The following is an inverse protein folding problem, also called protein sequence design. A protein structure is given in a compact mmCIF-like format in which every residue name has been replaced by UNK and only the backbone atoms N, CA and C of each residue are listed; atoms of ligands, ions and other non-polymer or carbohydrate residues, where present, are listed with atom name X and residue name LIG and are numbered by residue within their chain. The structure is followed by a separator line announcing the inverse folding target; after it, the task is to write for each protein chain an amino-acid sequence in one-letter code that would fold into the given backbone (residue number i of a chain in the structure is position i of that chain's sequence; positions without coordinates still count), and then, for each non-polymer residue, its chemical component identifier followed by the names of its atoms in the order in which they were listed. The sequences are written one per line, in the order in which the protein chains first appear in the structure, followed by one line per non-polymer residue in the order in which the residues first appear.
data_IF_323961415990
#
_entry.id   IF_323961415990
#
_cell.length_a   1.000
_cell.length_b   1.000
_cell.length_c   1.000
_cell.angle_alpha   90.00
_cell.angle_beta   90.00
_cell.angle_gamma   90.00
#
_symmetry.space_group_name_H-M   'P 1'
#
loop_
_entity.id
_entity.type
_entity.pdbx_description
1 polymer ?
#
# COMPACT_ATOMS: atom_id res chain seq x y z
N UNK A 1 7.60 4.74 7.14
CA UNK A 1 7.54 5.89 7.19
C UNK A 1 8.09 6.95 5.85
N UNK A 2 7.12 7.54 5.17
CA UNK A 2 7.28 8.11 3.91
C UNK A 2 8.70 8.89 4.44
N UNK A 3 9.53 8.89 3.31
CA UNK A 3 10.66 10.00 3.47
C UNK A 3 10.83 11.04 2.61
N UNK A 4 11.18 12.35 2.15
CA UNK A 4 11.17 13.13 1.21
C UNK A 4 12.39 12.59 0.63
N UNK A 5 12.82 12.72 -0.60
CA UNK A 5 14.11 11.96 -1.64
C UNK A 5 13.73 11.88 -2.61
N UNK A 6 15.47 12.10 -3.85
CA UNK A 6 15.02 12.27 -4.67
C UNK A 6 14.33 11.26 -5.97
N UNK A 7 14.25 11.24 -7.01
CA UNK A 7 13.70 10.41 -8.05
C UNK A 7 14.91 9.09 -8.15
N UNK A 8 16.23 9.86 -8.25
CA UNK A 8 17.61 8.87 -8.81
C UNK A 8 17.57 8.38 -7.31
N UNK A 9 17.49 8.58 -6.38
CA UNK A 9 17.51 7.55 -5.06
C UNK A 9 16.47 6.72 -5.15
N UNK A 10 15.31 7.65 -5.24
CA UNK A 10 13.95 6.37 -5.34
C UNK A 10 14.84 5.07 -6.26
N UNK A 11 14.72 5.51 -7.58
CA UNK A 11 15.55 4.43 -8.87
C UNK A 11 16.95 3.31 -8.10
N UNK A 12 17.55 3.96 -7.37
CA UNK A 12 18.60 3.17 -6.90
C UNK A 12 18.08 2.30 -5.35
N UNK A 13 17.04 2.55 -4.96
CA UNK A 13 16.78 1.31 -3.80
C UNK A 13 15.73 0.88 -4.38
N UNK A 14 14.60 0.99 -5.46
CA UNK A 14 14.45 0.10 -6.40
C UNK A 14 15.40 -1.34 -6.60
N UNK A 15 16.42 -0.56 -7.45
CA UNK A 15 17.23 -1.34 -8.39
C UNK A 15 17.84 -2.10 -7.23
N UNK A 16 17.85 -1.88 -6.49
CA UNK A 16 19.00 -2.89 -5.42
C UNK A 16 17.66 -3.86 -4.90
N UNK A 17 16.60 -3.55 -4.49
CA UNK A 17 15.71 -4.34 -3.80
C UNK A 17 15.30 -5.56 -4.85
N UNK A 18 15.60 -5.27 -6.17
CA UNK A 18 15.06 -5.88 -7.21
C UNK A 18 16.26 -6.96 -7.41
N UNK A 19 17.32 -6.77 -7.03
CA UNK A 19 18.70 -6.74 -8.01
C UNK A 19 18.52 -8.14 -7.73
N UNK A 20 18.11 -9.15 -6.63
CA UNK A 20 18.23 -10.67 -6.75
C UNK A 20 17.02 -11.16 -6.76
N UNK A 21 16.15 -10.79 -7.21
CA UNK A 21 14.60 -11.41 -7.57
C UNK A 21 14.21 -11.77 -9.17
N UNK A 22 14.03 -12.72 -8.92
CA UNK A 22 13.61 -13.87 -10.16
C UNK A 22 12.59 -14.29 -10.28
N UNK A 23 11.55 -14.79 -11.14
CA UNK A 23 10.43 -15.96 -11.06
C UNK A 23 10.50 -17.25 -11.59
N UNK A 24 9.78 -17.79 -11.23
CA UNK A 24 9.94 -19.23 -11.90
C UNK A 24 8.31 -19.63 -11.78
N UNK A 25 7.71 -20.51 -12.52
CA UNK A 25 6.93 -21.37 -12.60
C UNK A 25 7.21 -22.85 -12.52
N UNK A 26 6.99 -23.08 -10.74
CA UNK A 26 7.26 -24.80 -10.20
C UNK A 26 6.03 -24.94 -10.13
N UNK A 27 6.56 -27.07 -10.93
CA UNK A 27 5.60 -27.67 -10.64
C UNK A 27 5.51 -28.23 -9.08
N UNK A 28 4.09 -28.48 -9.01
CA UNK A 28 3.76 -28.68 -7.71
C UNK A 28 3.98 -29.93 -7.02
N UNK A 29 4.65 -31.05 -7.79
CA UNK A 29 4.86 -32.10 -7.45
C UNK A 29 6.26 -31.86 -7.00
N UNK A 30 6.74 -31.14 -7.75
CA UNK A 30 8.56 -30.76 -7.03
C UNK A 30 8.85 -30.01 -5.50
N UNK A 31 7.73 -29.91 -5.28
CA UNK A 31 7.36 -28.77 -4.12
C UNK A 31 7.35 -30.00 -3.01
N UNK A 32 8.35 -29.59 -1.78
CA UNK A 32 8.16 -30.30 -0.22
C UNK A 32 8.22 -28.91 0.60
N UNK A 33 7.94 -29.26 2.00
CA UNK A 33 7.67 -28.83 2.74
C UNK A 33 8.98 -29.87 4.38
N UNK A 34 9.85 -28.66 4.55
CA UNK A 34 10.16 -28.75 5.77
C UNK A 34 10.07 -27.59 6.81
N UNK A 35 8.79 -27.90 7.73
CA UNK A 35 7.98 -26.87 8.28
C UNK A 35 7.54 -25.61 6.87
N UNK A 36 7.22 -24.47 7.86
CA UNK A 36 6.32 -23.87 7.21
C UNK A 36 7.46 -22.75 6.32
N UNK A 37 8.76 -22.50 7.34
CA UNK A 37 9.81 -21.62 7.37
C UNK A 37 10.39 -22.17 5.90
N UNK A 38 10.70 -23.70 5.52
CA UNK A 38 11.36 -24.43 4.38
C UNK A 38 10.79 -24.31 3.37
N UNK A 39 10.91 -24.17 2.15
CA UNK A 39 10.09 -24.71 0.49
C UNK A 39 11.55 -25.70 0.05
N UNK A 40 11.60 -26.89 0.19
CA UNK A 40 12.27 -27.43 -1.33
C UNK A 40 11.26 -27.67 -2.49
N UNK A 41 12.50 -27.24 -3.58
CA UNK A 41 11.91 -27.22 -4.96
C UNK A 41 12.92 -28.26 -5.68
N UNK A 42 12.44 -29.57 -5.78
CA UNK A 42 13.59 -31.12 -5.86
C UNK A 42 14.57 -31.16 -4.92
N UNK A 43 15.36 -30.78 -4.76
CA UNK A 43 16.84 -31.05 -3.83
C UNK A 43 17.02 -29.82 -3.43
N UNK A 44 16.68 -28.56 -3.48
CA UNK A 44 17.47 -27.37 -3.21
C UNK A 44 16.17 -26.56 -2.54
N UNK A 45 17.31 -26.06 -1.18
CA UNK A 45 16.06 -25.77 -0.41
C UNK A 45 16.19 -24.30 -0.44
N UNK A 46 14.93 -23.52 0.32
CA UNK A 46 14.42 -22.34 -0.24
C UNK A 46 14.27 -21.85 1.35
N UNK A 47 14.44 -20.58 1.86
CA UNK A 47 13.91 -19.96 3.17
C UNK A 47 12.27 -19.51 2.86
N UNK A 48 11.21 -19.62 3.27
CA UNK A 48 10.25 -18.72 3.00
C UNK A 48 9.92 -17.45 3.83
N UNK A 49 9.82 -16.62 3.12
CA UNK A 49 9.78 -15.53 3.93
C UNK A 49 8.05 -15.59 4.76
N UNK A 50 7.62 -14.61 5.43
CA UNK A 50 6.10 -14.84 6.13
C UNK A 50 5.39 -14.31 5.50
N UNK A 51 5.56 -13.59 4.33
CA UNK A 51 3.86 -13.10 3.38
C UNK A 51 4.23 -14.40 2.49
N UNK A 52 4.84 -14.97 2.28
CA UNK A 52 5.12 -16.19 1.67
C UNK A 52 4.48 -17.23 1.96
N UNK A 53 4.85 -17.57 3.42
CA UNK A 53 4.14 -18.43 4.61
C UNK A 53 2.76 -18.26 4.57
N UNK A 54 2.20 -17.20 4.50
CA UNK A 54 1.10 -17.17 4.77
C UNK A 54 0.21 -17.84 3.37
N UNK A 55 1.02 -16.99 2.40
CA UNK A 55 0.29 -17.31 0.87
C UNK A 55 0.09 -18.59 1.04
N UNK A 56 0.99 -19.33 1.11
CA UNK A 56 1.02 -21.15 1.25
C UNK A 56 0.41 -21.69 2.06
N UNK A 57 -0.19 -20.94 3.18
CA UNK A 57 -1.34 -21.44 3.95
C UNK A 57 -2.74 -21.19 3.59
N UNK A 58 -2.78 -19.81 3.27
CA UNK A 58 -4.11 -19.67 2.57
C UNK A 58 -4.40 -20.62 1.60
N UNK A 59 -3.61 -20.70 0.54
CA UNK A 59 -3.76 -21.70 -1.05
C UNK A 59 -3.62 -22.71 -0.71
N UNK A 60 -3.18 -23.61 0.29
CA UNK A 60 -3.52 -24.82 0.75
C UNK A 60 -5.21 -25.19 1.96
N UNK A 61 -5.51 -23.62 2.45
CA UNK A 61 -6.57 -23.70 2.86
C UNK A 61 -6.47 -23.88 4.27
N UNK A 62 -5.09 -23.76 4.90
CA UNK A 62 -4.74 -23.96 6.02
C UNK A 62 -4.83 -22.74 7.10
N UNK A 63 -5.25 -22.67 7.83
CA UNK A 63 -5.27 -21.19 8.81
C UNK A 63 -3.78 -21.08 9.24
N UNK A 64 -3.33 -19.96 9.03
CA UNK A 64 -1.89 -19.67 9.11
C UNK A 64 -1.43 -19.47 10.76
N UNK A 65 -2.56 -18.97 11.47
CA UNK A 65 -2.18 -19.14 12.84
C UNK A 65 -2.34 -19.97 13.85
N UNK A 66 -2.96 -21.19 12.95
CA UNK A 66 -2.96 -22.37 13.47
C UNK A 66 -1.62 -23.30 13.59
N UNK A 67 -1.35 -23.25 11.90
CA UNK A 67 -0.39 -23.48 11.45
C UNK A 67 0.94 -23.56 12.29
N UNK A 68 1.08 -21.89 12.61
CA UNK A 68 2.22 -21.36 13.39
C UNK A 68 2.77 -21.94 14.62
N UNK A 69 1.61 -22.20 14.78
CA UNK A 69 1.48 -22.98 16.62
C UNK A 69 1.84 -24.47 16.86
N UNK A 70 1.98 -25.24 15.85
CA UNK A 70 2.43 -26.92 15.63
C UNK A 70 3.72 -26.49 15.19
N UNK A 71 4.23 -28.17 15.56
CA UNK A 71 6.01 -28.22 15.71
C UNK A 71 5.91 -28.42 13.84
N UNK A 72 7.27 -28.55 13.63
CA UNK A 72 7.67 -28.68 12.21
C UNK A 72 7.46 -29.81 11.49
N UNK A 73 6.79 -30.74 12.25
CA UNK A 73 6.70 -32.42 11.21
C UNK A 73 5.15 -32.41 11.32
N UNK A 74 3.98 -31.75 12.80
CA UNK A 74 3.08 -31.58 12.10
C UNK A 74 2.41 -30.25 10.88
N UNK A 75 3.64 -29.36 11.08
CA UNK A 75 3.67 -28.62 10.07
C UNK A 75 3.91 -29.14 8.50
N UNK A 76 4.62 -29.68 8.04
CA UNK A 76 5.11 -30.83 6.95
C UNK A 76 4.21 -31.12 7.04
N UNK A 77 3.09 -32.44 7.81
CA UNK A 77 2.38 -33.27 7.21
C UNK A 77 1.43 -32.50 6.80
N UNK A 78 0.44 -31.39 7.37
CA UNK A 78 -0.64 -30.65 6.75
C UNK A 78 -0.74 -30.10 5.65
N UNK A 79 0.83 -29.20 5.70
CA UNK A 79 1.12 -28.80 4.09
C UNK A 79 1.47 -30.02 3.28
N UNK A 80 1.98 -30.90 3.57
CA UNK A 80 1.82 -32.11 1.97
C UNK A 80 1.16 -32.61 1.78
N UNK A 81 -0.01 -32.80 3.11
CA UNK A 81 -1.60 -33.27 3.07
C UNK A 81 -2.13 -32.76 1.73
N UNK A 82 -2.44 -31.35 1.80
CA UNK A 82 -3.29 -30.37 1.01
C UNK A 82 -2.14 -29.73 -0.18
N UNK A 83 -1.09 -29.97 -0.35
CA UNK A 83 -0.25 -29.77 -1.34
C UNK A 83 -0.72 -30.85 -2.53
N UNK A 84 -0.79 -32.20 -2.00
CA UNK A 84 -0.70 -33.67 -2.91
C UNK A 84 -2.44 -33.43 -3.69
N UNK A 85 -3.19 -32.81 -2.88
CA UNK A 85 -4.68 -32.06 -3.48
C UNK A 85 -4.37 -30.92 -4.28
N UNK A 86 -3.84 -30.05 -4.29
CA UNK A 86 -3.77 -29.12 -4.72
C UNK A 86 -4.44 -29.15 -6.48
N UNK A 87 -4.98 -28.22 -6.72
CA UNK A 87 -5.31 -28.57 -8.30
C UNK A 87 -5.11 -28.03 -9.42
N UNK A 88 -3.78 -26.80 -9.40
CA UNK A 88 -2.88 -26.42 -9.83
C UNK A 88 -1.97 -27.14 -10.38
N UNK A 89 -1.47 -27.26 -11.31
CA UNK A 89 0.03 -28.73 -11.85
C UNK A 89 1.05 -27.81 -11.35
N UNK A 90 1.37 -26.15 -11.12
CA UNK A 90 1.83 -25.40 -10.98
C UNK A 90 1.58 -24.15 -10.23
N UNK A 91 2.91 -23.74 -9.62
CA UNK A 91 2.71 -22.42 -8.76
C UNK A 91 3.61 -21.31 -9.27
N UNK A 92 3.06 -20.18 -9.42
CA UNK A 92 4.21 -19.02 -9.41
C UNK A 92 4.74 -18.51 -8.46
N UNK A 93 5.99 -19.16 -8.30
CA UNK A 93 7.08 -18.50 -7.28
C UNK A 93 7.80 -17.57 -7.63
N UNK A 94 7.86 -16.51 -6.83
CA UNK A 94 8.73 -15.25 -6.72
C UNK A 94 10.02 -15.62 -5.72
N UNK A 95 11.11 -15.27 -6.40
CA UNK A 95 12.66 -15.36 -5.13
C UNK A 95 12.70 -13.95 -5.04
N UNK A 96 13.80 -14.27 -4.30
CA UNK A 96 14.90 -13.26 -3.86
C UNK A 96 16.44 -13.72 -3.15
N UNK A 97 16.78 -14.02 -4.44
CA UNK A 97 18.22 -14.81 -4.20
C UNK A 97 17.38 -16.43 -3.90
N UNK A 98 17.67 -17.21 -2.75
CA UNK A 98 17.49 -18.13 -2.48
C UNK A 98 16.39 -18.05 -1.99
N UNK A 99 15.49 -17.21 -1.01
CA UNK A 99 14.24 -16.93 -0.29
C UNK A 99 13.12 -17.35 -1.11
N UNK A 100 12.18 -17.66 -1.23
CA UNK A 100 10.94 -17.51 -1.44
C UNK A 100 10.30 -16.19 -0.73
N UNK A 101 9.97 -15.15 -1.64
CA UNK A 101 8.99 -13.98 -1.12
C UNK A 101 8.19 -13.92 -0.95
N UNK A 102 7.43 -14.75 -2.40
CA UNK A 102 5.65 -14.79 -2.59
C UNK A 102 5.49 -16.05 -3.43
N UNK A 103 4.42 -16.32 -3.29
CA UNK A 103 4.05 -17.98 -3.83
C UNK A 103 2.32 -17.34 -4.65
N UNK A 104 2.04 -18.05 -5.86
CA UNK A 104 0.84 -17.32 -6.17
C UNK A 104 0.64 -18.34 -7.48
N UNK A 105 -0.67 -18.36 -8.25
CA UNK A 105 -1.10 -19.40 -9.14
C UNK A 105 -0.39 -18.55 -10.66
N UNK A 106 -0.69 -19.16 -11.38
CA UNK A 106 -0.18 -18.91 -12.45
C UNK A 106 -0.42 -17.78 -13.17
N UNK A 107 -1.85 -17.87 -13.05
CA UNK A 107 -2.88 -16.18 -13.43
C UNK A 107 -2.40 -14.84 -12.94
N UNK A 108 -1.36 -15.23 -11.73
CA UNK A 108 -1.16 -13.78 -11.28
C UNK A 108 0.36 -13.11 -12.43
N UNK A 109 0.09 -12.24 -13.17
CA UNK A 109 0.77 -11.39 -13.63
C UNK A 109 1.42 -9.91 -12.72
N UNK A 110 2.44 -10.20 -12.24
CA UNK A 110 3.25 -8.94 -11.18
C UNK A 110 3.54 -7.82 -12.39
N UNK A 111 3.44 -6.56 -11.47
CA UNK A 111 3.67 -5.44 -12.06
C UNK A 111 5.39 -5.42 -11.07
N UNK A 112 6.20 -5.34 -11.34
CA UNK A 112 7.73 -4.65 -10.30
C UNK A 112 8.11 -3.66 -10.76
N UNK A 113 7.93 -3.14 -9.21
CA UNK A 113 8.21 -1.65 -8.85
C UNK A 113 9.26 -1.08 -9.70
N UNK A 114 10.43 -1.58 -10.48
CA UNK A 114 11.28 -1.32 -11.52
C UNK A 114 10.33 -0.57 -12.99
N UNK A 115 9.10 -1.62 -13.25
CA UNK A 115 8.45 -1.24 -14.57
C UNK A 115 7.43 0.28 -14.18
N UNK A 116 7.20 0.15 -13.01
CA UNK A 116 6.70 1.28 -12.95
C UNK A 116 7.67 2.80 -12.53
N UNK A 117 8.84 2.30 -12.24
CA UNK A 117 10.15 3.70 -12.29
C UNK A 117 10.57 3.80 -13.37
N UNK A 118 10.33 3.09 -14.85
CA UNK A 118 10.63 3.01 -16.14
C UNK A 118 9.66 4.13 -16.97
N UNK A 119 8.49 3.66 -16.32
CA UNK A 119 7.40 4.54 -17.00
C UNK A 119 7.09 6.27 -16.50
N UNK A 120 7.75 5.99 -15.18
CA UNK A 120 7.40 7.48 -14.54
C UNK A 120 8.80 8.20 -15.28
N UNK A 121 10.13 7.89 -15.45
CA UNK A 121 11.26 8.48 -16.39
C UNK A 121 10.70 8.48 -17.90
N UNK A 122 10.06 7.91 -18.11
CA UNK A 122 9.20 7.76 -19.87
C UNK A 122 8.29 9.30 -19.74
N UNK A 123 7.74 9.26 -18.83
CA UNK A 123 6.86 10.41 -18.37
C UNK A 123 7.25 11.74 -18.24
N UNK A 124 8.48 11.91 -18.51
CA UNK A 124 9.63 13.03 -17.84
C UNK A 124 9.70 13.43 -16.69
N UNK A 125 9.78 12.33 -15.44
CA UNK A 125 9.99 12.88 -13.95
C UNK A 125 11.41 12.86 -13.72
N UNK A 126 12.05 14.06 -14.16
CA UNK A 126 13.41 13.52 -13.72
C UNK A 126 13.98 13.39 -12.53
N UNK A 127 15.35 13.00 -12.46
CA UNK A 127 15.94 12.15 -11.59
C UNK A 127 16.02 12.92 -10.20
N UNK A 128 16.55 14.28 -10.49
CA UNK A 128 16.48 15.83 -9.31
C UNK A 128 15.07 16.18 -8.63
N UNK A 129 13.86 15.35 -9.35
CA UNK A 129 12.91 15.95 -8.54
C UNK A 129 12.26 15.32 -6.91
N UNK A 130 11.87 16.16 -6.26
CA UNK A 130 11.51 15.61 -4.92
C UNK A 130 10.09 14.98 -4.87
N UNK A 131 10.13 13.81 -3.84
CA UNK A 131 9.71 13.08 -4.30
C UNK A 131 8.71 12.56 -2.26
N UNK A 132 8.20 11.73 -2.09
CA UNK A 132 7.67 11.16 -0.73
C UNK A 132 8.04 9.41 -1.56
N UNK A 133 9.14 8.88 -0.78
CA UNK A 133 9.10 7.05 -0.68
C UNK A 133 8.73 6.58 0.45
N UNK A 134 7.72 5.56 0.25
CA UNK A 134 7.64 4.31 1.37
C UNK A 134 7.94 3.06 0.33
N UNK A 135 8.98 2.40 1.56
CA UNK A 135 9.58 1.01 0.08
C UNK A 135 10.06 0.01 1.07
N UNK A 136 9.67 -1.14 1.13
CA UNK A 136 10.26 -2.01 1.62
C UNK A 136 10.18 -3.61 0.95
N UNK A 137 10.44 -4.78 0.98
CA UNK A 137 10.66 -5.92 0.47
C UNK A 137 9.09 -6.01 0.12
N UNK A 138 7.65 -5.41 0.40
CA UNK A 138 6.19 -6.18 0.00
C UNK A 138 5.55 -4.86 -0.04
N UNK A 139 5.88 -3.37 0.02
CA UNK A 139 5.28 -2.20 -0.18
C UNK A 139 6.24 -1.41 -1.09
N UNK A 140 5.39 -0.98 -1.55
CA UNK A 140 6.28 0.54 -2.42
C UNK A 140 4.85 1.53 -3.05
N UNK A 141 5.16 2.94 -2.19
CA UNK A 141 4.34 3.65 -2.48
C UNK A 141 5.25 5.14 -2.61
N UNK A 142 5.24 5.62 -3.94
CA UNK A 142 5.78 6.42 -4.74
C UNK A 142 5.12 8.21 -4.58
N UNK A 143 4.92 9.17 -3.97
CA UNK A 143 4.23 10.42 -3.89
C UNK A 143 4.73 11.29 -4.66
N UNK A 144 4.39 11.67 -5.95
CA UNK A 144 4.80 13.04 -6.01
C UNK A 144 3.99 14.47 -5.76
N UNK A 145 4.37 15.27 -5.25
CA UNK A 145 3.80 16.44 -4.66
C UNK A 145 4.16 17.36 -6.34
N UNK A 146 3.05 17.93 -6.33
CA UNK A 146 3.42 19.16 -7.48
C UNK A 146 2.97 21.19 -6.62
N UNK A 147 4.14 21.04 -6.27
CA UNK A 147 4.45 22.52 -5.54
C UNK A 147 4.23 23.71 -6.23
N UNK A 148 3.15 23.78 -7.75
CA UNK A 148 3.14 24.80 -8.22
C UNK A 148 1.95 24.88 -7.80
N UNK A 149 0.78 23.94 -7.50
CA UNK A 149 -0.49 23.74 -7.32
C UNK A 149 -0.48 24.34 -5.89
N UNK A 150 0.76 23.96 -5.11
CA UNK A 150 0.22 24.26 -3.41
C UNK A 150 -0.63 25.51 -3.25
N UNK A 151 -1.63 25.00 -1.80
CA UNK A 151 -2.10 26.28 -1.48
C UNK A 151 -2.32 26.17 -0.19
N UNK A 152 -2.69 27.74 0.42
CA UNK A 152 -3.34 27.59 2.14
C UNK A 152 -4.09 27.49 2.30
N UNK A 153 -4.29 26.73 3.54
CA UNK A 153 -5.75 26.50 4.61
C UNK A 153 -5.53 27.05 5.76
N UNK A 154 -6.40 27.54 6.73
CA UNK A 154 -6.34 28.16 7.89
C UNK A 154 -5.41 28.92 8.25
N UNK A 155 -5.04 28.24 9.75
CA UNK A 155 -3.93 29.09 10.43
C UNK A 155 -2.39 28.75 9.36
N UNK A 156 -2.41 29.46 8.26
CA UNK A 156 -0.90 29.19 7.63
C UNK A 156 -0.55 27.63 7.01
N UNK A 157 -1.23 26.73 6.83
CA UNK A 157 -1.41 25.46 6.53
C UNK A 157 -1.31 24.86 4.90
N UNK A 158 -0.03 24.45 4.63
CA UNK A 158 0.48 24.64 3.48
C UNK A 158 0.04 22.82 2.83
N UNK A 159 -1.28 22.84 1.78
CA UNK A 159 -1.56 21.50 1.42
C UNK A 159 -1.15 21.70 -0.24
N UNK A 160 -0.21 20.81 -0.17
CA UNK A 160 0.64 20.42 -2.08
C UNK A 160 -0.17 19.52 -2.46
N UNK A 161 -1.09 19.24 -3.14
CA UNK A 161 -1.92 18.39 -4.19
C UNK A 161 -0.47 17.47 -4.97
N UNK A 162 -0.99 16.25 -5.52
CA UNK A 162 -0.22 16.02 -5.98
C UNK A 162 -0.59 14.34 -6.43
N UNK A 163 0.49 12.92 -7.14
CA UNK A 163 -0.26 12.14 -7.36
C UNK A 163 0.59 11.00 -7.15
N UNK A 164 0.06 10.02 -6.04
CA UNK A 164 1.02 8.65 -5.55
C UNK A 164 1.01 7.38 -6.31
N UNK A 165 1.64 6.39 -6.48
CA UNK A 165 1.61 5.27 -7.20
C UNK A 165 2.27 4.26 -5.62
N UNK A 166 1.30 3.25 -5.82
CA UNK A 166 1.39 2.19 -4.59
C UNK A 166 1.45 1.01 -5.26
N UNK A 167 2.02 0.28 -5.11
CA UNK A 167 2.04 -1.50 -5.41
C UNK A 167 2.84 -2.11 -4.57
N UNK A 168 2.63 -3.69 -4.61
CA UNK A 168 3.20 -5.27 -3.90
C UNK A 168 2.94 -5.34 -5.03
N UNK A 169 4.88 -6.52 -5.27
CA UNK A 169 5.52 -7.82 -6.09
C UNK A 169 4.86 -8.47 -5.13
N UNK A 170 4.46 -8.67 -3.96
CA UNK A 170 4.33 -9.73 -3.51
C UNK A 170 3.08 -9.96 -2.69
N UNK A 171 1.69 -9.08 -3.44
CA UNK A 171 0.10 -9.23 -3.19
C UNK A 171 0.14 -8.61 -2.31
N UNK A 172 0.43 -7.97 -1.46
CA UNK A 172 -0.60 -7.06 0.02
C UNK A 172 -1.18 -5.98 -1.08
N UNK A 173 -1.16 -5.57 -1.99
CA UNK A 173 -1.75 -4.37 -2.40
C UNK A 173 -1.88 -5.24 -4.37
N UNK A 174 -2.54 -4.20 -4.57
CA UNK A 174 -2.81 -3.70 -6.23
C UNK A 174 -1.88 -2.69 -6.69
N UNK A 175 -1.61 -2.60 -7.75
CA UNK A 175 -1.06 -1.35 -8.27
C UNK A 175 -2.28 0.00 -8.30
N UNK A 176 -2.19 1.11 -7.98
CA UNK A 176 -3.09 1.96 -8.10
C UNK A 176 -2.40 3.00 -7.87
N UNK A 177 -2.90 3.94 -8.84
CA UNK A 177 -2.45 5.90 -9.17
C UNK A 177 -4.05 6.37 -8.48
N UNK A 178 -3.49 7.01 -7.77
CA UNK A 178 -4.39 8.17 -6.37
C UNK A 178 -3.82 9.55 -6.93
N UNK A 179 -5.11 11.04 -6.57
CA UNK A 179 -4.03 11.81 -6.26
C UNK A 179 -4.17 11.50 -4.56
N UNK A 180 -3.24 12.40 -4.15
CA UNK A 180 -2.97 13.12 -2.37
C UNK A 180 -2.81 14.36 -2.44
N UNK A 181 -3.33 14.81 -1.28
CA UNK A 181 -2.61 16.02 -1.12
C UNK A 181 -1.37 15.58 0.85
N UNK A 182 -0.18 16.12 0.15
CA UNK A 182 0.42 16.70 1.48
C UNK A 182 -0.01 18.09 2.39
N UNK A 183 0.12 17.18 3.57
CA UNK A 183 0.00 18.52 4.07
C UNK A 183 0.79 18.82 5.32
N UNK A 184 1.71 20.09 5.33
CA UNK A 184 2.97 20.08 5.49
C UNK A 184 3.74 19.68 6.95
N UNK A 185 2.85 19.83 7.95
CA UNK A 185 2.91 19.56 9.16
C UNK A 185 2.84 17.57 9.53
N UNK A 186 1.85 17.24 8.34
CA UNK A 186 1.47 15.62 8.53
C UNK A 186 2.80 15.10 8.15
N UNK A 187 3.82 15.36 7.24
CA UNK A 187 4.88 14.45 6.83
C UNK A 187 4.45 13.27 5.94
N UNK A 188 3.78 12.66 5.92
CA UNK A 188 3.01 11.15 5.30
C UNK A 188 1.93 11.81 4.31
N UNK A 189 1.25 13.29 4.21
CA UNK A 189 0.10 13.56 3.37
C UNK A 189 -1.10 12.81 3.90
N UNK A 190 -2.50 13.23 3.27
CA UNK A 190 -3.45 12.70 3.02
C UNK A 190 -3.44 11.86 1.75
N UNK A 191 -4.17 10.89 1.74
CA UNK A 191 -4.29 9.88 0.04
C UNK A 191 -5.74 10.21 0.20
N UNK A 192 -6.01 11.06 -0.84
CA UNK A 192 -7.45 11.71 -1.17
C UNK A 192 -8.21 10.29 -2.23
N UNK A 193 -8.97 9.91 -1.71
CA UNK A 193 -9.72 9.33 -2.80
C UNK A 193 -10.39 10.04 -3.60
N UNK A 194 -9.92 10.28 -5.03
CA UNK A 194 -10.35 11.27 -5.83
C UNK A 194 -11.76 10.41 -6.92
N UNK A 195 -12.31 10.90 -7.17
CA UNK A 195 -13.17 10.63 -8.10
C UNK A 195 -12.80 9.11 -9.23
N UNK A 196 -11.71 9.35 -9.77
CA UNK A 196 -10.86 8.70 -10.53
C UNK A 196 -9.56 7.97 -9.86
N UNK A 197 -9.52 7.24 -8.77
CA UNK A 197 -8.74 6.45 -8.09
C UNK A 197 -8.58 5.21 -9.11
N UNK A 198 -7.61 4.65 -9.91
CA UNK A 198 -7.59 3.45 -10.41
C UNK A 198 -6.65 2.94 -9.67
N UNK A 199 -6.79 1.06 -9.07
CA UNK A 199 -6.55 -0.19 -8.85
C UNK A 199 -6.65 -1.13 -9.54
N UNK A 200 -5.41 -1.62 -9.98
CA UNK A 200 -5.28 -2.74 -11.24
C UNK A 200 -4.95 -3.79 -10.39
N UNK A 201 -5.52 -4.99 -11.21
CA UNK A 201 -5.06 -6.71 -10.06
C UNK A 201 -3.85 -7.14 -10.69
N UNK A 202 -3.04 -7.41 -10.60
CA UNK A 202 -2.16 -7.94 -10.74
C UNK A 202 -2.28 -9.36 -11.64
N UNK A 203 -3.11 -8.98 -12.70
CA UNK A 203 -3.49 -10.26 -13.50
C UNK A 203 -3.58 -10.18 -15.11
N UNK A 204 -2.98 -8.84 -15.24
CA UNK A 204 -3.00 -7.80 -16.89
C UNK A 204 -1.69 -7.10 -16.63
N UNK A 205 -1.04 -7.33 -17.69
CA UNK A 205 -0.16 -5.87 -18.31
C UNK A 205 -0.45 -5.02 -18.69
N UNK A 206 -1.54 -5.38 -18.94
CA UNK A 206 -2.83 -3.44 -19.45
C UNK A 206 -2.24 -2.43 -18.59
N UNK A 207 -2.34 -2.93 -17.72
CA UNK A 207 -2.31 -1.78 -16.41
C UNK A 207 -0.53 -0.62 -17.27
N UNK A 208 0.03 -1.57 -18.08
CA UNK A 208 1.20 -0.73 -17.69
C UNK A 208 1.18 0.32 -19.37
N UNK A 209 0.27 -0.11 -20.36
CA UNK A 209 -0.40 0.55 -21.44
C UNK A 209 -1.28 1.80 -20.86
N UNK A 210 -2.16 1.61 -20.37
CA UNK A 210 -3.04 2.61 -19.93
C UNK A 210 -2.73 3.67 -18.66
N UNK A 211 -1.32 3.82 -18.02
CA UNK A 211 -0.30 4.03 -16.77
C UNK A 211 -0.32 5.48 -17.08
N UNK A 212 -0.15 6.41 -18.22
CA UNK A 212 0.24 7.36 -18.74
C UNK A 212 -1.26 7.80 -19.04
N UNK A 213 -2.02 7.38 -19.30
CA UNK A 213 -3.22 8.16 -19.22
C UNK A 213 -3.85 8.11 -18.09
N UNK A 214 -3.81 7.68 -17.25
CA UNK A 214 -4.72 7.29 -15.66
C UNK A 214 -4.06 8.53 -15.27
N UNK A 215 -2.85 8.44 -15.09
CA UNK A 215 -1.80 9.38 -14.17
C UNK A 215 -2.45 10.87 -14.79
N UNK A 216 -2.52 11.48 -16.00
CA UNK A 216 -3.05 12.15 -16.48
C UNK A 216 -4.58 12.51 -15.75
N UNK A 217 -5.45 11.44 -16.15
CA UNK A 217 -6.64 11.45 -15.81
C UNK A 217 -6.98 12.02 -14.18
N UNK A 218 -5.62 11.61 -13.25
CA UNK A 218 -6.12 11.58 -11.64
C UNK A 218 -5.17 12.90 -11.46
N UNK A 219 -4.26 13.60 -12.32
CA UNK A 219 -3.16 14.86 -12.37
C UNK A 219 -4.29 15.98 -12.40
N UNK A 220 -5.75 15.64 -13.66
CA UNK A 220 -6.63 16.66 -14.09
C UNK A 220 -7.90 16.73 -12.62
N UNK A 221 -7.60 15.93 -12.02
CA UNK A 221 -8.50 15.69 -10.46
C UNK A 221 -7.76 16.96 -9.20
N UNK A 222 -7.15 16.96 -9.62
CA UNK A 222 -6.30 17.69 -8.46
C UNK A 222 -7.46 19.00 -7.91
N UNK A 223 -7.56 19.69 -8.84
CA UNK A 223 -8.24 21.13 -8.17
C UNK A 223 -9.34 20.98 -7.96
N UNK A 224 -10.14 19.93 -8.36
CA UNK A 224 -11.27 18.94 -7.55
C UNK A 224 -11.02 18.69 -5.94
N UNK A 225 -9.67 18.83 -5.74
CA UNK A 225 -9.12 18.55 -4.46
C UNK A 225 -9.40 19.75 -3.40
N UNK A 226 -8.66 21.07 -4.34
CA UNK A 226 -8.68 22.03 -3.48
C UNK A 226 -9.97 22.29 -3.18
N UNK A 227 -10.70 22.04 -4.01
CA UNK A 227 -12.32 22.72 -3.56
C UNK A 227 -13.10 22.07 -2.48
N UNK A 228 -12.91 20.85 -2.96
CA UNK A 228 -13.54 19.69 -1.54
C UNK A 228 -12.83 20.32 -0.09
N UNK A 229 -11.06 20.61 0.11
CA UNK A 229 -10.79 21.07 1.27
C UNK A 229 -11.24 22.17 1.64
N UNK A 230 -11.30 23.38 0.75
CA UNK A 230 -12.04 24.38 1.09
C UNK A 230 -13.93 24.43 1.92
N UNK A 231 -14.70 23.57 1.51
CA UNK A 231 -15.59 23.40 1.78
C UNK A 231 -15.67 21.99 2.83
N UNK A 232 -14.73 21.49 3.20
CA UNK A 232 -14.43 20.83 4.66
C UNK A 232 -14.48 21.64 5.79
N UNK A 233 -13.41 22.92 5.67
CA UNK A 233 -13.08 24.02 6.67
C UNK A 233 -14.64 25.05 6.62
N UNK A 234 -15.54 24.66 5.96
CA UNK A 234 -16.83 25.64 5.87
C UNK A 234 -17.95 24.64 6.53
N UNK A 235 -17.54 23.38 6.62
CA UNK A 235 -18.22 22.63 7.16
C UNK A 235 -18.63 21.84 8.79
N UNK A 236 -19.01 22.70 9.51
CA UNK A 236 -19.04 22.51 10.64
C UNK A 236 -19.53 21.43 11.33
N UNK A 237 -18.84 20.61 12.95
CA UNK A 237 -19.01 19.31 13.12
C UNK A 237 -19.39 19.34 14.54
N UNK A 238 -20.84 19.25 14.70
CA UNK A 238 -21.17 19.75 16.37
C UNK A 238 -20.58 18.81 17.61
N UNK A 239 -20.85 17.22 16.97
CA UNK A 239 -20.08 16.04 17.99
C UNK A 239 -18.92 15.63 16.95
N UNK A 240 -17.51 16.10 16.87
CA UNK A 240 -16.91 15.06 16.41
C UNK A 240 -16.78 14.32 16.93
N UNK A 241 -16.23 13.76 17.84
CA UNK A 241 -16.34 12.42 18.89
C UNK A 241 -17.17 11.29 18.18
N UNK A 242 -18.24 11.41 18.00
CA UNK A 242 -19.73 10.57 17.35
C UNK A 242 -19.40 10.23 15.92
N UNK A 243 -18.71 11.35 15.13
CA UNK A 243 -18.65 11.59 13.87
C UNK A 243 -17.15 10.41 13.38
N UNK A 244 -16.29 10.44 14.45
CA UNK A 244 -15.17 9.91 14.24
C UNK A 244 -15.51 8.14 14.88
N UNK A 245 -16.21 8.14 15.77
CA UNK A 245 -16.92 6.58 16.08
C UNK A 245 -17.56 6.11 14.80
N UNK A 246 -18.13 6.90 14.23
CA UNK A 246 -19.26 6.73 13.29
C UNK A 246 -18.49 6.43 12.32
N UNK A 247 -17.38 6.55 11.64
CA UNK A 247 -16.28 6.69 10.63
C UNK A 247 -15.54 5.25 11.31
N UNK A 248 -14.94 5.30 12.11
CA UNK A 248 -13.91 3.82 12.40
C UNK A 248 -15.01 2.42 12.00
N UNK A 249 -16.29 3.00 12.52
CA UNK A 249 -16.85 1.33 12.11
C UNK A 249 -17.04 1.50 10.54
N UNK A 250 -17.35 2.35 9.54
CA UNK A 250 -17.95 2.57 7.98
C UNK A 250 -16.93 1.68 7.77
N UNK A 251 -15.45 2.06 8.10
CA UNK A 251 -14.33 1.87 7.12
C UNK A 251 -13.43 0.88 8.07
N UNK A 252 -14.24 0.15 8.85
CA UNK A 252 -14.32 -1.36 9.70
C UNK A 252 -12.56 -1.16 10.00
N UNK A 253 -12.32 -0.37 11.00
CA UNK A 253 -10.67 0.42 11.48
C UNK A 253 -10.30 -1.24 12.21
N UNK A 254 -9.04 -1.53 12.41
CA UNK A 254 -8.80 -2.26 13.52
C UNK A 254 -8.61 -1.59 14.58
N UNK A 255 -8.14 -2.66 15.86
CA UNK A 255 -7.59 -1.90 17.09
C UNK A 255 -6.16 -0.86 17.14
N UNK A 256 -5.37 -1.15 16.32
CA UNK A 256 -4.09 -0.58 16.14
C UNK A 256 -4.66 0.41 15.59
N UNK A 257 -5.29 0.75 14.46
CA UNK A 257 -5.69 2.05 13.60
C UNK A 257 -6.55 2.86 14.29
N UNK A 258 -7.54 2.83 14.96
CA UNK A 258 -8.07 3.28 16.21
C UNK A 258 -7.55 3.62 17.08
N UNK A 259 -6.55 3.14 17.31
CA UNK A 259 -5.86 3.76 18.89
C UNK A 259 -5.09 4.91 18.24
N UNK A 260 -4.38 4.78 16.91
CA UNK A 260 -3.45 5.75 16.32
C UNK A 260 -4.60 6.94 16.02
N UNK A 261 -5.76 6.77 15.41
CA UNK A 261 -6.99 7.89 15.92
C UNK A 261 -7.22 8.09 16.73
N UNK A 262 -7.34 7.77 17.77
CA UNK A 262 -7.16 8.40 19.12
C UNK A 262 -6.18 9.28 19.62
N UNK A 263 -5.31 8.96 19.42
CA UNK A 263 -3.71 9.68 19.48
C UNK A 263 -3.91 10.76 19.03
N UNK A 264 -4.47 10.82 17.54
CA UNK A 264 -4.17 12.03 16.69
C UNK A 264 -5.61 12.92 17.15
N UNK A 265 -6.58 12.18 17.19
CA UNK A 265 -7.77 13.36 17.51
C UNK A 265 -7.87 14.44 18.43
N UNK A 266 -6.57 14.80 19.91
CA UNK A 266 -6.47 15.90 20.28
C UNK A 266 -5.73 17.03 19.80
N UNK A 267 -4.62 16.19 18.46
CA UNK A 267 -4.04 17.10 17.65
C UNK A 267 -4.66 17.79 16.59
N UNK A 268 -5.52 17.50 16.13
CA UNK A 268 -6.35 18.32 15.01
C UNK A 268 -7.98 18.85 15.57
N UNK A 269 -8.15 18.40 16.58
CA UNK A 269 -9.60 18.85 16.72
C UNK A 269 -9.42 20.68 17.45
N UNK A 270 -10.43 21.48 16.99
CA UNK A 270 -10.64 22.73 16.78
C UNK A 270 -11.91 22.91 17.77
N UNK A 271 -12.22 24.14 18.28
CA UNK A 271 -13.37 24.83 18.53
C UNK A 271 -13.46 26.07 17.92
N UNK A 272 -14.82 26.01 17.11
CA UNK A 272 -15.41 24.78 16.42
C UNK A 272 -14.56 23.78 15.35
N UNK A 273 -15.14 22.77 15.95
CA UNK A 273 -14.96 21.42 14.92
C UNK A 273 -15.19 21.66 13.91
N UNK A 274 -14.75 21.31 12.56
CA UNK A 274 -14.92 21.13 11.08
C UNK A 274 -14.65 19.73 10.53
N UNK A 275 -15.42 19.54 9.55
CA UNK A 275 -14.83 18.16 8.54
C UNK A 275 -13.54 18.46 8.47
N UNK A 276 -13.10 19.26 7.79
CA UNK A 276 -11.49 19.41 8.10
C UNK A 276 -10.75 18.95 9.31
N UNK A 277 -11.29 19.16 10.17
CA UNK A 277 -10.37 18.78 11.74
C UNK A 277 -10.44 16.86 11.71
N UNK A 278 -12.03 16.78 10.85
CA UNK A 278 -11.97 15.43 11.20
C UNK A 278 -10.97 14.60 10.20
N UNK A 279 -11.09 14.73 9.06
CA UNK A 279 -10.22 14.31 7.84
C UNK A 279 -8.69 14.51 8.11
N UNK A 280 -8.48 15.74 8.73
CA UNK A 280 -7.01 15.64 9.68
C UNK A 280 -6.69 14.84 10.75
N UNK A 281 -7.73 14.41 11.09
CA UNK A 281 -7.56 13.45 12.54
C UNK A 281 -7.12 11.94 11.48
N UNK A 282 -7.91 11.73 10.48
CA UNK A 282 -7.37 10.43 10.00
C UNK A 282 -5.51 10.41 9.21
N UNK A 283 -5.22 11.55 8.30
CA UNK A 283 -4.29 11.80 8.11
C UNK A 283 -3.30 11.81 9.13
N UNK A 284 -3.36 12.99 10.27
CA UNK A 284 -2.41 12.42 11.69
C UNK A 284 -2.15 11.37 12.14
N UNK A 285 -2.99 10.46 11.86
CA UNK A 285 -3.34 9.11 12.60
C UNK A 285 -2.13 8.64 12.02
N UNK A 286 -2.08 8.14 10.15
CA UNK A 286 -1.06 7.86 9.57
C UNK A 286 0.46 7.81 10.22
N UNK A 287 0.64 8.19 11.05
CA UNK A 287 1.91 9.12 11.59
C UNK A 287 1.93 8.33 12.50
N UNK A 288 1.19 7.81 13.36
CA UNK A 288 1.45 7.23 14.92
C UNK A 288 2.26 6.40 15.21
N UNK A 289 3.26 6.25 16.18
CA UNK A 289 4.20 5.76 15.91
C UNK A 289 3.93 4.47 16.15
N UNK A 290 4.81 3.29 15.79
CA UNK A 290 4.53 1.88 15.82
C UNK A 290 3.74 1.47 14.77
N UNK A 291 2.92 2.37 14.13
CA UNK A 291 2.45 1.94 13.04
C UNK A 291 2.89 1.35 11.83
N UNK A 292 2.51 0.45 11.19
CA UNK A 292 3.20 -0.20 10.14
C UNK A 292 2.81 0.79 8.51
N UNK A 293 3.56 0.40 7.54
CA UNK A 293 3.37 0.94 6.38
C UNK A 293 2.30 1.10 5.75
N UNK A 294 1.44 -0.48 5.95
CA UNK A 294 0.07 -0.78 4.95
C UNK A 294 -0.48 -0.26 6.00
N UNK A 295 -0.92 -0.30 7.63
CA UNK A 295 -1.82 0.76 7.93
C UNK A 295 -1.67 1.80 8.26
N UNK A 296 -0.76 2.48 8.00
CA UNK A 296 -0.40 4.03 7.54
C UNK A 296 -1.04 4.61 6.50
N UNK A 297 -1.00 3.60 5.39
CA UNK A 297 -1.68 4.10 4.34
C UNK A 297 -2.78 3.93 4.38
N UNK A 298 -3.53 2.96 4.42
CA UNK A 298 -4.99 2.71 5.00
C UNK A 298 -5.69 3.61 5.33
N UNK A 299 -4.93 4.21 6.82
CA UNK A 299 -5.39 5.38 7.68
C UNK A 299 -5.39 7.02 6.64
N UNK A 300 -4.79 6.60 5.96
CA UNK A 300 -4.49 8.03 4.95
C UNK A 300 -5.55 8.04 3.78
N UNK A 301 -5.48 7.11 3.16
CA UNK A 301 -7.22 6.68 2.34
C UNK A 301 -8.32 6.89 3.03
N UNK A 302 -8.64 6.29 4.44
CA UNK A 302 -9.80 6.82 5.00
C UNK A 302 -9.96 8.21 4.97
N UNK A 303 -9.38 9.14 5.53
CA UNK A 303 -9.10 10.57 5.53
C UNK A 303 -9.33 11.12 4.56
N UNK A 304 -8.89 10.48 3.34
CA UNK A 304 -9.47 10.44 1.92
C UNK A 304 -10.55 10.50 1.18
N UNK A 305 -11.31 9.17 1.94
CA UNK A 305 -12.80 8.69 1.54
C UNK A 305 -13.67 9.48 2.08
N UNK A 306 -13.16 10.19 3.34
CA UNK A 306 -14.11 11.06 4.86
C UNK A 306 -14.59 12.11 3.62
N UNK A 307 -13.18 12.93 2.93
CA UNK A 307 -12.81 13.68 2.24
C UNK A 307 -13.31 14.28 1.24
N UNK A 308 -13.90 13.05 0.50
CA UNK A 308 -14.60 12.51 -0.94
C UNK A 308 -16.11 12.59 -0.55
N UNK A 309 -16.53 12.43 0.92
CA UNK A 309 -17.75 12.50 1.04
C UNK A 309 -18.32 14.28 1.07
N UNK A 310 -17.44 15.12 1.21
CA UNK A 310 -17.51 16.65 1.45
C UNK A 310 -18.54 17.28 0.30
N UNK A 311 -19.36 17.34 0.56
CA UNK A 311 -20.32 17.98 -0.78
C UNK A 311 -21.15 19.21 -0.51
#
# INVERSE_FOLDING_TARGET
MQTMTTMENAWNRVSELSQNCFDDLVPVKDIRFEGIDNMFIGEERHPVRTTAQRQIATRLGVPYSYLSKCDADLQTENLGYWLAREKNDEFFVRFDGTEVRALFTPRYQPVDNIRVMERLEQMGFGPDMKIQLALDAEFFSLSIPDHEKTFVVGNDDKLTPGITVCNSEVGRAALSIAAFVLRLVCTNGLIAKTAVSASYRHISAKVMEVFPETFQQVAGELDVQQTRFRLSMESQVENPSNTIHSFNRQFQLADPEIQAVDWAYPQEMENPATMFNVVNTYTKASQAPGLNAEASHRLGRVGGAILGMVK
#
